data_IF_999914439761
#
_entry.id   IF_999914439761
#
_cell.length_a   1.000
_cell.length_b   1.000
_cell.length_c   1.000
_cell.angle_alpha   90.00
_cell.angle_beta   90.00
_cell.angle_gamma   90.00
#
_symmetry.space_group_name_H-M   'P 1'
#
loop_
_entity.id
_entity.type
_entity.pdbx_description
1 polymer ?
#
# COMPACT_ATOMS: atom_id res chain seq x y z
N UNK A 1 -21.22 3.77 -15.91
CA UNK A 1 -20.62 5.64 -15.88
C UNK A 1 -21.08 6.50 -14.45
N UNK A 2 -21.79 6.42 -13.97
CA UNK A 2 -22.44 7.17 -12.57
C UNK A 2 -21.62 6.49 -11.33
N UNK A 3 -21.01 5.52 -11.23
CA UNK A 3 -20.80 4.75 -10.40
C UNK A 3 -18.99 4.91 -10.23
N UNK A 4 -18.50 5.12 -11.71
CA UNK A 4 -17.38 6.05 -11.34
C UNK A 4 -17.09 7.29 -10.72
N UNK A 5 -18.48 7.87 -10.68
CA UNK A 5 -18.01 9.50 -10.49
C UNK A 5 -18.23 9.22 -8.90
N UNK A 6 -19.11 8.68 -8.00
CA UNK A 6 -19.64 8.69 -6.46
C UNK A 6 -18.39 8.02 -6.43
N UNK A 7 -17.43 7.07 -6.83
CA UNK A 7 -16.23 6.69 -6.10
C UNK A 7 -15.14 7.36 -6.32
N UNK A 8 -15.03 8.33 -7.29
CA UNK A 8 -14.17 9.08 -7.95
C UNK A 8 -14.18 10.32 -6.53
N UNK A 9 -15.28 11.03 -6.47
CA UNK A 9 -15.86 12.05 -5.47
C UNK A 9 -15.56 11.78 -4.13
N UNK A 10 -15.35 10.15 -3.43
CA UNK A 10 -15.44 9.90 -2.64
C UNK A 10 -13.56 9.77 -1.86
N UNK A 11 -13.02 9.23 -3.44
CA UNK A 11 -11.13 9.20 -3.47
C UNK A 11 -10.95 10.51 -3.06
N UNK A 12 -11.82 11.29 -3.15
CA UNK A 12 -11.14 13.23 -2.86
C UNK A 12 -11.16 13.32 -1.18
N UNK A 13 -11.90 12.53 -1.16
CA UNK A 13 -11.89 13.17 1.12
C UNK A 13 -11.12 11.96 1.19
N UNK A 14 -10.08 11.17 0.66
CA UNK A 14 -9.06 10.31 1.50
C UNK A 14 -8.53 11.18 2.89
N UNK A 15 -8.44 10.43 4.21
CA UNK A 15 -8.11 10.84 4.75
C UNK A 15 -6.71 10.22 5.41
N UNK A 16 -5.59 10.62 4.89
CA UNK A 16 -4.35 9.60 5.18
C UNK A 16 -3.04 10.11 6.45
N UNK A 17 -3.02 9.34 6.94
CA UNK A 17 -2.26 9.17 8.01
C UNK A 17 -0.85 8.50 7.83
N UNK A 18 0.08 9.45 8.65
CA UNK A 18 1.80 8.47 8.16
C UNK A 18 1.93 8.35 9.99
N UNK A 19 2.52 6.94 10.19
CA UNK A 19 2.39 6.42 12.00
C UNK A 19 3.93 6.54 11.54
N UNK A 20 4.36 6.11 11.07
CA UNK A 20 6.09 5.70 11.22
C UNK A 20 6.68 5.16 10.02
N UNK A 21 8.31 5.13 9.68
CA UNK A 21 9.00 4.67 8.09
C UNK A 21 10.41 5.43 9.29
N UNK A 22 11.34 3.92 8.30
CA UNK A 22 12.69 4.19 7.73
C UNK A 22 13.21 3.73 7.05
N UNK A 23 14.73 3.69 6.75
CA UNK A 23 15.52 2.92 5.87
C UNK A 23 16.10 1.55 6.78
N UNK A 24 15.68 0.75 6.76
CA UNK A 24 16.13 -0.51 7.49
C UNK A 24 17.44 -1.48 7.05
N UNK A 25 18.66 -2.15 7.26
CA UNK A 25 19.09 -2.86 7.43
C UNK A 25 19.08 -4.23 7.68
N UNK A 26 17.87 -4.92 7.66
CA UNK A 26 17.69 -6.36 8.74
C UNK A 26 18.52 -7.16 9.06
N UNK A 27 18.68 -7.29 10.52
CA UNK A 27 19.79 -8.01 11.17
C UNK A 27 19.44 -9.30 10.70
N UNK A 28 20.20 -10.23 10.77
CA UNK A 28 20.12 -11.75 10.62
C UNK A 28 18.64 -12.65 10.93
N UNK A 29 18.15 -12.30 12.12
CA UNK A 29 16.87 -13.05 12.97
C UNK A 29 15.75 -11.97 12.70
N UNK A 30 15.82 -11.43 12.26
CA UNK A 30 14.78 -10.03 11.40
C UNK A 30 13.52 -11.23 11.11
N UNK A 31 12.34 -11.23 11.90
CA UNK A 31 11.35 -11.46 11.10
C UNK A 31 10.59 -11.54 12.49
N UNK A 32 8.92 -12.15 11.84
CA UNK A 32 8.00 -11.79 12.60
C UNK A 32 6.01 -12.26 12.43
N UNK A 33 5.43 -12.30 12.57
CA UNK A 33 4.02 -12.55 12.28
C UNK A 33 3.22 -11.50 13.08
N UNK A 34 2.09 -11.04 12.34
CA UNK A 34 1.45 -9.88 13.20
C UNK A 34 0.03 -10.10 11.87
N UNK A 35 -0.89 -10.01 13.16
CA UNK A 35 -2.24 -10.64 12.92
C UNK A 35 -3.34 -9.28 12.97
N UNK A 36 -3.72 -8.48 12.01
CA UNK A 36 -4.75 -7.87 11.79
C UNK A 36 -4.28 -6.41 12.29
N UNK A 37 -3.10 -5.73 11.78
CA UNK A 37 -2.49 -4.60 12.22
C UNK A 37 -3.77 -3.59 11.59
N UNK A 38 -4.57 -2.37 12.21
CA UNK A 38 -5.00 -1.76 11.88
C UNK A 38 -4.25 -0.38 10.52
N UNK A 39 -3.06 -0.72 10.16
CA UNK A 39 -2.55 -0.01 9.86
C UNK A 39 -2.13 -0.67 8.42
N UNK A 40 -1.62 0.24 6.82
CA UNK A 40 -0.97 -0.44 5.99
C UNK A 40 0.69 -0.30 5.86
N UNK A 41 1.54 -1.15 4.94
CA UNK A 41 2.70 -1.05 5.09
C UNK A 41 3.07 -0.78 3.51
N UNK A 42 4.12 0.10 3.57
CA UNK A 42 4.88 -0.55 2.00
C UNK A 42 6.47 -1.02 2.51
N UNK A 43 6.80 -1.95 1.80
CA UNK A 43 8.20 -2.42 2.21
C UNK A 43 8.93 -2.55 0.83
N UNK A 44 9.82 -1.42 0.53
CA UNK A 44 10.47 -1.27 -0.78
C UNK A 44 11.73 -2.08 -0.39
N UNK A 45 12.08 -2.97 -1.40
CA UNK A 45 12.97 -4.26 -1.11
C UNK A 45 14.59 -2.99 -1.50
N UNK A 46 15.51 -2.99 -1.21
CA UNK A 46 16.83 -2.72 -1.87
C UNK A 46 17.94 -3.36 -2.34
N UNK A 47 17.50 -4.67 -1.10
CA UNK A 47 18.75 -5.19 -1.48
C UNK A 47 18.62 -6.58 -1.14
N UNK A 48 18.73 -8.20 -1.38
CA UNK A 48 18.43 -9.60 -0.66
C UNK A 48 17.06 -10.03 -1.16
N UNK A 49 16.98 -10.77 0.11
CA UNK A 49 15.73 -11.79 -0.51
C UNK A 49 15.15 -11.86 0.75
N UNK A 50 13.71 -11.91 0.92
CA UNK A 50 13.28 -12.33 1.79
C UNK A 50 11.48 -13.58 1.74
N UNK A 51 11.18 -14.08 2.36
CA UNK A 51 9.64 -14.44 2.71
C UNK A 51 8.84 -13.54 3.26
N UNK A 52 7.70 -13.22 2.21
CA UNK A 52 6.74 -12.44 3.09
C UNK A 52 5.01 -13.17 2.76
N UNK A 53 4.35 -13.58 3.62
CA UNK A 53 3.31 -13.96 3.27
C UNK A 53 2.26 -12.80 3.52
N UNK A 54 1.03 -12.76 2.74
CA UNK A 54 -0.04 -11.96 3.77
C UNK A 54 -0.99 -13.02 3.09
N UNK A 55 -2.28 -13.60 4.37
CA UNK A 55 -3.07 -14.11 4.33
C UNK A 55 -2.92 -15.90 3.59
N UNK A 56 -3.19 -15.79 2.78
CA UNK A 56 -2.91 -17.46 1.89
C UNK A 56 -1.88 -17.20 0.81
N UNK A 57 -1.48 -16.02 0.88
CA UNK A 57 -0.59 -15.68 -0.83
C UNK A 57 1.09 -15.52 -0.18
N UNK A 58 1.89 -16.51 -0.87
CA UNK A 58 3.45 -16.55 -0.30
C UNK A 58 3.73 -16.05 -1.22
N UNK A 59 5.54 -15.14 -0.99
CA UNK A 59 6.36 -14.38 -1.87
C UNK A 59 7.58 -14.31 -1.49
N UNK A 60 8.57 -14.83 -2.35
CA UNK A 60 9.74 -14.42 -2.26
C UNK A 60 10.41 -12.99 -2.59
N UNK A 61 10.19 -12.27 -2.04
CA UNK A 61 10.57 -10.61 -2.21
C UNK A 61 12.11 -10.71 -2.46
N UNK A 62 12.01 -9.74 -3.62
CA UNK A 62 13.66 -9.45 -4.40
C UNK A 62 13.67 -7.62 -4.29
N UNK A 63 14.94 -7.42 -4.40
CA UNK A 63 15.07 -6.70 -4.72
C UNK A 63 14.83 -5.53 -5.75
N UNK A 64 14.01 -4.16 -5.73
CA UNK A 64 13.27 -3.31 -6.55
C UNK A 64 11.86 -4.14 -6.80
N UNK A 65 11.66 -5.01 -5.95
CA UNK A 65 9.99 -5.14 -5.57
C UNK A 65 9.55 -3.88 -4.76
N UNK A 66 8.73 -3.47 -4.78
CA UNK A 66 7.98 -2.31 -3.66
C UNK A 66 6.40 -3.27 -3.33
N UNK A 67 6.44 -4.32 -1.74
CA UNK A 67 5.28 -4.62 -1.67
C UNK A 67 4.19 -3.76 -0.56
N UNK A 68 2.91 -3.97 -0.94
CA UNK A 68 1.91 -3.21 0.01
C UNK A 68 1.69 -4.51 0.81
N UNK A 69 1.61 -4.33 1.71
CA UNK A 69 1.24 -5.08 3.21
C UNK A 69 -0.24 -4.49 4.05
N UNK A 70 -1.63 -4.84 3.21
CA UNK A 70 -2.54 -3.94 3.97
C UNK A 70 -2.91 -4.16 5.36
N UNK A 71 -3.80 -2.88 5.95
CA UNK A 71 -4.71 -3.46 6.91
C UNK A 71 -5.24 -4.73 7.25
N UNK A 72 -6.02 -5.09 8.52
CA UNK A 72 -6.77 -6.16 8.62
C UNK A 72 -6.51 -7.55 7.84
N UNK A 73 -5.28 -7.93 7.95
CA UNK A 73 -4.44 -9.16 7.22
C UNK A 73 -3.61 -9.80 7.98
N UNK A 74 -3.32 -11.18 7.51
CA UNK A 74 -1.98 -11.82 8.40
C UNK A 74 -0.59 -11.75 7.68
N UNK A 75 0.19 -10.80 8.30
CA UNK A 75 1.63 -10.61 7.84
C UNK A 75 2.40 -11.65 8.52
N UNK A 76 3.11 -12.51 7.82
CA UNK A 76 4.36 -13.24 8.34
C UNK A 76 5.45 -12.88 7.29
N UNK A 77 6.63 -12.92 7.90
CA UNK A 77 7.66 -12.24 7.02
C UNK A 77 9.18 -12.93 7.99
N UNK A 78 10.14 -13.21 6.88
CA UNK A 78 11.44 -13.48 7.64
C UNK A 78 12.71 -13.99 6.48
N UNK A 79 13.85 -13.83 7.29
CA UNK A 79 14.56 -14.31 6.14
C UNK A 79 14.62 -15.69 5.64
N UNK A 80 15.37 -16.17 4.01
CA UNK A 80 15.16 -17.34 4.34
C UNK A 80 16.82 -17.56 3.27
N UNK A 81 17.28 -16.73 3.84
CA UNK A 81 19.02 -16.99 3.60
C UNK A 81 20.04 -15.75 4.32
N UNK A 82 21.24 -16.22 3.96
CA UNK A 82 21.77 -15.34 4.60
C UNK A 82 22.50 -13.73 3.67
N UNK A 83 21.50 -13.68 2.56
CA UNK A 83 21.30 -12.36 1.34
C UNK A 83 20.28 -11.48 2.47
N UNK A 84 20.57 -10.95 3.53
CA UNK A 84 19.65 -10.38 4.67
C UNK A 84 19.55 -8.88 3.26
N UNK A 85 18.07 -8.37 3.49
CA UNK A 85 17.45 -7.65 2.95
C UNK A 85 17.78 -6.17 3.89
N UNK A 86 17.70 -5.15 2.90
CA UNK A 86 17.72 -4.20 3.15
C UNK A 86 15.94 -3.27 2.37
N UNK A 87 15.70 -2.63 3.16
CA UNK A 87 14.60 -1.87 2.60
C UNK A 87 13.96 -0.51 3.02
N UNK A 88 13.44 0.32 2.75
CA UNK A 88 12.67 1.18 3.08
C UNK A 88 11.22 0.97 3.62
N UNK A 89 10.86 1.11 4.37
CA UNK A 89 9.69 1.09 4.88
C UNK A 89 8.78 2.06 5.23
N UNK A 90 7.28 2.04 5.34
CA UNK A 90 6.64 2.60 6.50
C UNK A 90 5.23 1.91 6.58
N UNK A 91 4.73 2.96 8.03
CA UNK A 91 3.42 2.32 8.17
C UNK A 91 2.48 3.46 8.30
N UNK A 92 1.23 3.32 7.58
CA UNK A 92 0.36 4.59 7.20
C UNK A 92 -1.27 3.98 6.98
N UNK A 93 -1.87 5.15 7.53
CA UNK A 93 -3.49 4.50 7.87
C UNK A 93 -3.66 5.42 5.95
N UNK A 94 -5.21 5.05 5.79
CA UNK A 94 -5.64 5.58 4.25
C UNK A 94 -7.45 5.62 4.40
N UNK A 95 -8.09 6.47 5.15
CA UNK A 95 -8.94 6.45 5.36
C UNK A 95 -10.41 7.18 4.12
N UNK A 96 -11.33 6.06 3.58
CA UNK A 96 -11.84 6.76 2.62
C UNK A 96 -12.86 6.32 3.18
N UNK A 97 -14.81 6.61 3.77
CA UNK A 97 -15.50 6.74 4.61
C UNK A 97 -15.76 5.78 5.39
N UNK A 98 -14.68 6.22 6.18
CA UNK A 98 -14.18 5.44 7.38
C UNK A 98 -14.24 4.48 7.55
N UNK A 99 -13.84 3.59 6.22
CA UNK A 99 -13.17 2.61 6.04
C UNK A 99 -11.34 2.30 5.79
N UNK A 100 -11.01 1.56 5.67
CA UNK A 100 -9.05 1.75 4.73
C UNK A 100 -9.85 1.50 3.49
N UNK A 101 -8.88 2.09 2.63
CA UNK A 101 -8.77 2.47 1.03
C UNK A 101 -8.66 0.88 1.04
N UNK A 102 -7.47 -0.07 1.61
CA UNK A 102 -7.40 -0.85 1.00
C UNK A 102 -8.38 -2.41 1.23
N UNK A 103 -9.51 -2.13 2.13
CA UNK A 103 -10.46 -2.84 2.61
C UNK A 103 -11.67 -2.73 1.20
N UNK A 104 -11.31 -1.17 0.64
CA UNK A 104 -12.53 -1.16 -0.46
C UNK A 104 -11.84 -1.39 -2.22
N UNK A 105 -10.67 -1.57 -2.06
CA UNK A 105 -10.05 -1.85 -3.66
C UNK A 105 -9.29 -3.19 -3.21
N UNK A 106 -9.08 -3.54 -4.61
CA UNK A 106 -8.01 -4.55 -4.95
C UNK A 106 -6.96 -4.47 -5.56
N UNK A 107 -5.38 -4.31 -4.96
CA UNK A 107 -4.64 -4.01 -5.58
C UNK A 107 -3.63 -5.52 -5.15
N UNK A 108 -2.86 -5.51 -6.28
CA UNK A 108 -1.47 -6.36 -6.22
C UNK A 108 -0.68 -6.91 -4.81
N UNK A 109 -0.46 -7.84 -4.15
CA UNK A 109 0.67 -7.26 -2.94
C UNK A 109 2.18 -6.72 -2.95
N UNK A 110 2.54 -6.67 -4.64
CA UNK A 110 3.51 -6.09 -4.81
C UNK A 110 3.59 -5.49 -6.03
N UNK A 111 4.63 -4.77 -6.89
CA UNK A 111 4.88 -4.10 -8.04
C UNK A 111 6.16 -4.12 -8.43
N UNK A 112 6.53 -4.58 -9.61
CA UNK A 112 7.83 -4.18 -10.10
C UNK A 112 8.44 -2.96 -10.33
N UNK A 113 9.45 -2.04 -9.18
CA UNK A 113 9.71 -0.65 -9.80
C UNK A 113 9.99 -0.20 -10.37
N UNK A 114 10.06 0.36 -11.35
CA UNK A 114 10.43 0.85 -12.87
C UNK A 114 11.42 1.80 -12.78
N UNK A 115 10.95 3.03 -12.39
CA UNK A 115 11.66 4.12 -12.03
C UNK A 115 12.52 4.27 -9.92
N UNK A 116 13.51 3.74 -9.90
CA UNK A 116 13.84 2.89 -8.93
C UNK A 116 14.06 4.61 -7.94
N UNK A 117 14.91 5.79 -8.84
CA UNK A 117 14.89 7.33 -8.25
C UNK A 117 14.35 7.67 -7.31
N UNK A 118 13.25 7.91 -8.58
CA UNK A 118 11.96 8.15 -8.16
C UNK A 118 11.11 8.02 -6.74
N UNK A 119 11.33 6.14 -6.59
CA UNK A 119 10.70 5.74 -5.88
C UNK A 119 11.35 5.82 -4.37
N UNK A 120 12.92 5.78 -4.08
CA UNK A 120 13.65 6.50 -3.27
C UNK A 120 13.67 7.69 -2.88
N UNK A 121 13.37 8.19 -3.57
CA UNK A 121 13.43 9.78 -3.39
C UNK A 121 12.10 9.80 -2.61
N UNK A 122 10.63 9.92 -2.87
CA UNK A 122 9.61 9.38 -2.33
C UNK A 122 9.89 8.99 -0.34
N UNK A 123 10.57 7.85 -0.70
CA UNK A 123 10.27 7.26 0.29
C UNK A 123 11.18 8.24 1.58
N UNK A 124 12.77 8.48 1.07
CA UNK A 124 13.76 9.25 1.47
C UNK A 124 12.70 10.75 2.10
N UNK A 125 11.97 11.53 1.58
CA UNK A 125 10.99 12.69 1.65
C UNK A 125 10.04 12.21 2.83
N UNK A 126 9.50 11.15 2.59
CA UNK A 126 8.44 10.47 3.47
C UNK A 126 9.24 10.59 5.19
N UNK A 127 10.55 9.63 5.22
CA UNK A 127 10.61 9.24 6.72
C UNK A 127 11.74 10.55 6.74
N UNK A 128 11.70 11.57 6.01
CA UNK A 128 13.14 12.47 7.24
C UNK A 128 12.17 13.61 7.87
N UNK A 129 12.87 13.72 9.41
CA UNK A 129 12.09 14.72 10.00
C UNK A 129 11.24 14.20 10.75
N UNK A 130 11.51 14.51 12.66
CA UNK A 130 10.50 13.72 13.76
C UNK A 130 9.81 15.29 14.74
N UNK A 131 10.25 16.48 13.38
CA UNK A 131 9.79 17.89 14.11
C UNK A 131 9.63 18.23 12.88
N UNK A 132 7.85 18.16 12.36
CA UNK A 132 7.21 18.59 11.41
C UNK A 132 6.74 19.86 11.79
N UNK A 133 7.11 21.36 10.87
CA UNK A 133 6.18 22.36 10.49
C UNK A 133 5.29 22.12 9.88
N UNK A 134 4.12 22.84 9.91
CA UNK A 134 2.86 22.25 8.88
C UNK A 134 3.21 21.97 7.17
N UNK A 135 4.17 22.60 7.03
CA UNK A 135 4.45 22.19 5.61
C UNK A 135 4.46 21.28 5.35
N UNK A 136 5.64 20.86 6.03
CA UNK A 136 6.32 19.19 6.10
C UNK A 136 5.36 18.55 6.64
N UNK A 137 4.40 18.68 7.38
CA UNK A 137 3.31 17.53 7.43
C UNK A 137 2.68 17.27 5.90
N UNK A 138 2.17 18.33 5.53
CA UNK A 138 1.62 18.43 4.29
C UNK A 138 1.93 17.61 3.09
N UNK A 139 3.27 18.29 2.84
CA UNK A 139 4.37 17.63 2.04
C UNK A 139 4.33 16.10 1.96
N UNK A 140 4.64 15.42 3.35
CA UNK A 140 4.78 14.55 3.75
C UNK A 140 3.26 13.20 3.20
N UNK A 141 2.14 14.12 3.58
CA UNK A 141 1.12 13.35 3.34
C UNK A 141 0.83 13.84 1.70
N UNK A 142 1.48 14.59 0.74
CA UNK A 142 1.52 14.47 -0.26
C UNK A 142 2.29 13.16 -0.86
N UNK A 143 3.66 12.72 -0.70
CA UNK A 143 4.48 12.16 -1.03
C UNK A 143 3.74 10.64 -0.98
N UNK A 144 3.59 10.57 0.44
CA UNK A 144 2.57 8.95 0.26
C UNK A 144 1.61 8.88 -0.54
N UNK A 145 0.69 10.23 -0.99
CA UNK A 145 -0.22 9.99 -2.14
C UNK A 145 0.26 9.95 -3.31
N UNK A 146 1.75 10.67 -3.66
CA UNK A 146 2.47 9.90 -4.59
C UNK A 146 2.96 8.57 -4.87
N UNK A 147 3.54 8.17 -3.65
CA UNK A 147 3.62 6.55 -4.00
C UNK A 147 1.94 5.67 -3.85
N UNK A 148 1.49 5.88 -3.51
CA UNK A 148 0.15 5.33 -3.71
C UNK A 148 -0.15 5.43 -5.26
N UNK A 149 -0.43 6.49 -5.48
CA UNK A 149 -0.60 6.45 -7.09
C UNK A 149 0.39 5.90 -8.09
N UNK A 150 1.48 6.24 -7.78
CA UNK A 150 2.83 5.18 -8.42
C UNK A 150 2.29 3.52 -8.82
N UNK A 151 1.78 2.81 -7.23
CA UNK A 151 1.53 1.94 -6.72
C UNK A 151 0.21 1.40 -7.80
N UNK A 152 -0.50 2.02 -7.79
CA UNK A 152 -2.27 1.87 -8.87
C UNK A 152 -1.69 1.83 -10.12
N UNK A 153 -0.97 2.92 -10.54
CA UNK A 153 -0.42 2.61 -12.28
C UNK A 153 0.20 1.87 -12.15
N UNK A 154 1.70 0.98 -11.51
CA UNK A 154 2.38 0.10 -12.21
C UNK A 154 1.30 -1.12 -11.95
N UNK A 155 0.41 -1.00 -10.90
CA UNK A 155 -0.27 -1.87 -10.92
C UNK A 155 -1.25 -3.13 -11.95
N UNK A 156 -1.05 -3.41 -12.70
CA UNK A 156 -1.39 -4.18 -14.33
C UNK A 156 -3.31 -4.38 -13.71
N UNK A 157 -3.70 -3.65 -12.44
CA UNK A 157 -5.34 -3.52 -11.98
C UNK A 157 -6.08 -3.22 -12.83
N UNK A 158 -6.76 -3.44 -13.79
CA UNK A 158 -7.78 -2.55 -14.79
C UNK A 158 -8.96 -2.00 -14.03
N UNK A 159 -9.51 -0.90 -14.40
CA UNK A 159 -10.34 0.11 -13.41
C UNK A 159 -11.78 -0.91 -12.76
N UNK A 160 -12.02 -2.16 -13.39
CA UNK A 160 -13.01 -2.85 -13.57
C UNK A 160 -12.90 -3.82 -12.41
N UNK A 161 -11.44 -3.98 -12.19
CA UNK A 161 -10.75 -5.15 -10.92
C UNK A 161 -10.66 -4.45 -9.74
N UNK A 162 -10.74 -2.85 -9.44
CA UNK A 162 -10.21 -2.56 -8.73
C UNK A 162 -11.25 -2.46 -7.04
N UNK A 163 -12.32 -2.62 -7.47
CA UNK A 163 -13.48 -2.54 -6.03
C UNK A 163 -13.46 -3.56 -6.06
N UNK A 164 -13.03 -4.04 -4.36
CA UNK A 164 -14.04 -5.32 -3.83
C UNK A 164 -15.75 -5.35 -3.91
N UNK A 165 -16.50 -5.99 -4.11
CA UNK A 165 -17.81 -6.28 -4.50
C UNK A 165 -18.11 -5.96 -3.13
N UNK A 166 -19.05 -4.43 -3.14
CA UNK A 166 -19.69 -3.91 -2.11
C UNK A 166 -20.90 -4.71 -2.70
N UNK A 167 -21.84 -4.90 -1.51
CA UNK A 167 -23.42 -4.97 -1.52
C UNK A 167 -24.35 -3.75 -2.69
N UNK A 168 -23.37 -2.59 -2.96
CA UNK A 168 -23.59 -1.59 -3.95
C UNK A 168 -23.55 -1.92 -5.22
N UNK A 169 -22.70 -2.30 -6.01
CA UNK A 169 -22.32 -3.22 -7.21
C UNK A 169 -23.81 -4.17 -7.28
N UNK A 170 -23.96 -4.72 -6.52
CA UNK A 170 -25.10 -5.58 -6.63
C UNK A 170 -26.46 -4.94 -7.15
N UNK A 171 -26.60 -4.27 -6.21
CA UNK A 171 -27.93 -3.04 -6.36
C UNK A 171 -27.88 -2.33 -7.48
N UNK A 172 -26.61 -1.96 -8.14
CA UNK A 172 -26.33 -0.99 -9.31
C UNK A 172 -26.75 -2.03 -10.84
N UNK A 173 -26.06 -3.04 -10.53
CA UNK A 173 -26.04 -3.81 -11.73
C UNK A 173 -27.63 -4.60 -11.51
N UNK A 174 -28.51 -4.49 -10.47
CA UNK A 174 -29.91 -5.01 -10.18
C UNK A 174 -30.79 -3.53 -11.12
N UNK A 175 -30.19 -2.67 -10.88
CA UNK A 175 -30.65 -1.28 -10.92
C UNK A 175 -30.99 -0.90 -12.71
N UNK A 176 -29.62 -1.14 -13.11
CA UNK A 176 -29.20 -1.05 -14.45
C UNK A 176 -29.72 -2.36 -15.51
N UNK A 177 -29.90 -3.71 -15.24
CA UNK A 177 -30.71 -4.80 -15.78
C UNK A 177 -32.03 -4.73 -15.48
N UNK A 178 -33.11 -3.66 -14.47
CA UNK A 178 -34.49 -4.02 -14.60
C UNK A 178 -35.13 -2.49 -14.44
N UNK A 179 -34.22 -1.57 -15.02
CA UNK A 179 -34.65 -0.03 -15.25
C UNK A 179 -34.23 0.45 -16.62
N UNK A 180 -33.90 -0.57 -17.35
CA UNK A 180 -33.67 0.12 -18.81
C UNK A 180 -34.44 0.10 -20.06
#
# INVERSE_FOLDING_TARGET
MKDNIVFSQQLENIQLEYLTGDFAKCWRSWGSTIINPYYNKFYYIMSGECYIKIDDSEYIAKKGQLFLLPCNSTQTYHHISDNTISKYWIHFTAMCNNKDLMEQITLPHFIEVKDTDYVTDLFKSIITNNHLSLHEILRRKAYILQLLAYYAEHSSVTRETIFKDTKLSVILTYIDENLS
#
